data_IF_155526779482
#
_entry.id   IF_155526779482
#
_cell.length_a   1.000
_cell.length_b   1.000
_cell.length_c   1.000
_cell.angle_alpha   90.00
_cell.angle_beta   90.00
_cell.angle_gamma   90.00
#
_symmetry.space_group_name_H-M   'P 1'
#
loop_
_entity.id
_entity.type
_entity.pdbx_description
1 polymer ?
#
# COMPACT_ATOMS: atom_id res chain seq x y z
N UNK A 1 -0.28 -3.68 -3.99
CA UNK A 1 1.47 -4.38 -3.96
C UNK A 1 2.01 -4.07 -5.11
N UNK A 2 1.74 -4.34 -6.20
CA UNK A 2 2.30 -4.20 -7.34
C UNK A 2 2.55 -2.40 -7.88
N UNK A 3 1.58 -1.52 -7.34
CA UNK A 3 1.70 0.04 -7.47
C UNK A 3 2.69 0.59 -7.04
N UNK A 4 3.06 -0.06 -5.55
CA UNK A 4 4.11 0.37 -4.85
C UNK A 4 5.28 -0.05 -5.17
N UNK A 5 5.50 -1.36 -5.93
CA UNK A 5 6.90 -2.01 -6.50
C UNK A 5 7.26 -1.35 -7.78
N UNK A 6 5.97 -0.96 -8.72
CA UNK A 6 6.51 -0.46 -9.97
C UNK A 6 7.13 1.43 -9.76
N UNK A 7 6.31 1.42 -8.53
CA UNK A 7 6.65 3.07 -8.35
C UNK A 7 8.40 3.44 -7.99
N UNK A 8 8.59 2.25 -7.50
CA UNK A 8 10.14 1.80 -7.32
C UNK A 8 11.28 1.71 -8.81
N UNK A 9 10.01 0.76 -9.62
CA UNK A 9 10.86 0.75 -10.77
C UNK A 9 10.76 1.85 -11.52
N UNK A 10 9.82 2.26 -12.34
CA UNK A 10 10.09 3.21 -13.25
C UNK A 10 10.70 4.40 -12.79
N UNK A 11 11.68 5.28 -13.23
CA UNK A 11 11.88 6.76 -12.81
C UNK A 11 11.11 7.67 -13.87
N UNK A 12 10.44 7.32 -14.56
CA UNK A 12 9.99 8.44 -15.20
C UNK A 12 8.42 7.90 -14.72
N UNK A 13 8.07 7.36 -14.14
CA UNK A 13 6.99 7.18 -13.57
C UNK A 13 6.35 8.75 -12.92
N UNK A 14 5.52 9.33 -12.53
CA UNK A 14 4.66 10.65 -12.16
C UNK A 14 4.17 11.01 -10.73
N UNK A 15 3.45 9.70 -10.90
CA UNK A 15 2.78 9.30 -9.72
C UNK A 15 1.95 7.89 -9.39
N UNK A 16 1.71 7.49 -8.15
CA UNK A 16 0.87 6.39 -7.81
C UNK A 16 0.32 6.07 -6.84
N UNK A 17 -1.23 5.49 -7.24
CA UNK A 17 -2.26 5.33 -5.93
C UNK A 17 -2.25 3.84 -5.94
N UNK A 18 -2.17 3.19 -4.45
CA UNK A 18 -2.26 1.70 -4.23
C UNK A 18 -3.19 1.63 -3.08
N UNK A 19 -4.52 0.50 -3.86
CA UNK A 19 -5.44 0.40 -2.89
C UNK A 19 -5.25 -0.88 -2.36
N UNK A 20 -5.83 -0.92 -1.18
CA UNK A 20 -5.45 -1.79 -0.15
C UNK A 20 -4.41 -3.72 -0.54
N UNK A 21 -3.08 -2.90 -0.99
CA UNK A 21 -2.49 -4.04 -1.78
C UNK A 21 -1.48 -4.35 -0.15
N UNK A 22 -0.87 -5.69 -0.01
CA UNK A 22 0.18 -5.93 0.68
C UNK A 22 1.00 -5.11 0.55
N UNK A 23 2.26 -4.80 2.17
CA UNK A 23 2.88 -3.94 2.22
C UNK A 23 4.16 -4.76 3.34
N UNK A 24 3.91 -5.80 3.46
CA UNK A 24 4.72 -6.62 4.42
C UNK A 24 4.02 -8.62 4.00
N UNK A 25 5.11 -9.47 4.50
CA UNK A 25 4.83 -10.99 4.13
C UNK A 25 6.28 -11.67 3.54
N UNK A 26 5.77 -13.18 3.48
CA UNK A 26 7.07 -13.46 3.04
C UNK A 26 7.83 -13.42 1.78
N UNK A 27 8.92 -13.52 1.96
CA UNK A 27 9.86 -13.41 0.44
C UNK A 27 9.93 -14.81 -0.21
N UNK A 28 9.52 -15.31 -1.50
CA UNK A 28 9.78 -16.34 -2.18
C UNK A 28 11.01 -15.99 -3.54
N UNK A 29 11.32 -16.82 -4.67
CA UNK A 29 11.90 -16.33 -5.38
C UNK A 29 11.28 -15.43 -7.00
N UNK A 30 9.47 -15.71 -6.79
CA UNK A 30 8.34 -15.04 -7.30
C UNK A 30 8.29 -13.71 -6.57
N UNK A 31 8.53 -13.59 -5.39
CA UNK A 31 8.17 -12.20 -4.76
C UNK A 31 9.48 -12.03 -3.63
N UNK A 32 10.81 -11.53 -4.05
CA UNK A 32 12.05 -11.70 -3.32
C UNK A 32 11.91 -10.20 -2.50
N UNK A 33 10.53 -8.95 -2.93
CA UNK A 33 10.62 -7.95 -2.20
C UNK A 33 9.33 -7.71 -1.87
N UNK A 34 8.85 -7.28 -1.04
CA UNK A 34 7.60 -6.24 -0.27
C UNK A 34 7.61 -4.87 -0.34
N UNK A 35 6.42 -4.01 -0.43
CA UNK A 35 6.65 -3.20 -0.53
C UNK A 35 7.86 -2.27 0.23
N UNK A 36 7.43 -2.67 1.46
CA UNK A 36 8.74 -2.02 2.85
C UNK A 36 10.00 -2.06 2.42
N UNK A 37 10.72 -3.08 1.69
CA UNK A 37 12.08 -3.19 1.41
C UNK A 37 12.25 -2.30 -0.09
N UNK A 38 11.36 -1.37 -0.17
CA UNK A 38 11.92 -0.97 -1.55
C UNK A 38 11.48 0.81 -1.17
N UNK A 39 10.97 1.23 -0.40
CA UNK A 39 10.65 2.74 0.53
C UNK A 39 11.93 3.36 -0.16
N UNK A 40 13.19 3.04 0.29
CA UNK A 40 14.43 3.89 -0.05
C UNK A 40 14.27 4.02 -2.01
N UNK A 41 13.94 3.38 -2.85
CA UNK A 41 13.70 3.21 -4.14
C UNK A 41 12.43 3.90 -4.79
N UNK A 42 12.07 4.32 -4.03
CA UNK A 42 10.58 5.04 -4.93
C UNK A 42 11.33 5.80 -5.66
N UNK A 43 10.99 6.35 -6.94
CA UNK A 43 11.29 7.49 -7.90
C UNK A 43 9.84 7.83 -7.75
N UNK A 44 8.84 8.05 -7.56
CA UNK A 44 7.42 8.80 -7.81
C UNK A 44 6.89 9.00 -6.23
N UNK A 45 6.04 10.40 -5.91
CA UNK A 45 5.17 10.33 -5.20
C UNK A 45 4.38 9.37 -5.19
N UNK A 46 3.47 8.32 -4.05
CA UNK A 46 2.80 7.69 -3.36
C UNK A 46 1.64 7.52 -2.39
N UNK A 47 0.22 7.44 -3.11
CA UNK A 47 -0.69 7.69 -2.49
C UNK A 47 -1.38 5.95 -1.92
N UNK A 48 -1.42 5.22 -0.46
CA UNK A 48 -1.63 4.54 -0.36
C UNK A 48 -3.06 4.08 0.64
N UNK A 49 -4.07 3.47 0.16
CA UNK A 49 -5.18 3.72 0.52
C UNK A 49 -6.23 2.47 1.00
N UNK A 50 -6.12 2.12 2.19
CA UNK A 50 -6.05 1.04 3.32
C UNK A 50 -7.35 0.81 4.25
N UNK A 51 -7.88 -0.05 4.12
CA UNK A 51 -9.36 -0.37 5.14
C UNK A 51 -8.62 -0.73 6.37
N UNK A 52 -9.40 -0.14 8.16
CA UNK A 52 -9.11 -0.46 9.17
C UNK A 52 -9.65 -1.67 9.12
N UNK A 53 -10.41 -2.15 9.20
CA UNK A 53 -11.02 -3.46 9.37
C UNK A 53 -10.99 -4.50 8.67
N UNK A 54 -9.56 -4.44 7.20
CA UNK A 54 -8.89 -5.45 6.39
C UNK A 54 -7.72 -6.22 7.16
N UNK A 55 -8.07 -7.31 7.89
CA UNK A 55 -7.97 -8.38 8.48
C UNK A 55 -6.31 -9.10 7.88
N UNK A 56 -6.10 -8.95 5.90
CA UNK A 56 -5.74 -9.56 5.30
C UNK A 56 -4.07 -8.22 5.22
N UNK A 57 -4.43 -7.10 5.68
CA UNK A 57 -3.61 -6.44 5.86
C UNK A 57 -3.71 -5.17 7.33
N UNK A 58 -2.67 -6.39 8.78
CA UNK A 58 -3.25 -5.74 9.11
C UNK A 58 -2.03 -4.61 9.95
N UNK A 59 -3.20 -3.24 10.83
CA UNK A 59 -2.59 -2.32 11.00
C UNK A 59 -0.69 -2.20 11.53
N UNK A 60 -0.59 -3.44 11.91
CA UNK A 60 0.81 -3.18 12.45
C UNK A 60 2.11 -3.06 11.12
N UNK A 61 1.58 -3.90 10.14
CA UNK A 61 1.99 -4.07 8.27
C UNK A 61 1.94 -2.34 7.93
N UNK A 62 0.88 -1.47 8.01
CA UNK A 62 0.59 -0.64 7.71
C UNK A 62 1.34 0.76 8.25
N UNK A 63 1.66 0.40 9.55
CA UNK A 63 2.84 1.06 10.51
C UNK A 63 4.32 1.04 10.65
N UNK A 64 4.60 -0.41 9.76
CA UNK A 64 5.94 -0.68 9.46
C UNK A 64 5.61 -0.30 8.26
N UNK A 65 5.16 0.13 6.93
CA UNK A 65 5.54 0.69 6.06
C UNK A 65 5.56 2.52 6.18
N UNK A 66 4.29 2.93 7.28
CA UNK A 66 4.90 4.06 7.08
C UNK A 66 6.23 4.37 7.96
N UNK A 67 6.70 3.80 8.85
CA UNK A 67 8.39 4.28 9.57
C UNK A 67 9.45 3.58 8.31
N UNK A 68 9.00 2.44 7.41
CA UNK A 68 10.24 2.69 6.16
C UNK A 68 10.12 3.58 5.22
N UNK A 69 8.69 4.37 5.25
CA UNK A 69 8.82 5.83 4.02
C UNK A 69 9.28 6.48 4.91
N UNK A 70 9.50 7.04 6.32
CA UNK A 70 9.63 8.27 7.03
C UNK A 70 11.04 8.02 6.85
N UNK A 71 11.95 6.66 7.53
CA UNK A 71 13.05 6.32 7.42
C UNK A 71 13.89 6.65 5.93
N UNK A 72 13.16 6.81 4.83
CA UNK A 72 13.81 6.66 3.51
C UNK A 72 13.64 8.09 2.93
N UNK A 73 12.37 9.27 3.71
CA UNK A 73 12.10 10.48 3.16
C UNK A 73 11.42 10.21 1.91
N UNK A 74 10.75 9.45 1.97
CA UNK A 74 9.68 9.38 0.78
C UNK A 74 8.53 10.20 0.87
N UNK A 75 8.42 10.50 -0.81
CA UNK A 75 6.68 11.25 -0.93
C UNK A 75 6.01 10.35 -0.89
N UNK A 76 5.66 9.80 0.36
CA UNK A 76 4.22 9.08 0.22
C UNK A 76 3.21 9.10 1.41
N UNK A 77 2.12 9.10 1.09
CA UNK A 77 1.04 8.59 1.97
C UNK A 77 0.30 7.63 2.68
N UNK A 78 -0.52 7.18 3.31
CA UNK A 78 -0.83 6.33 3.88
C UNK A 78 -2.21 6.44 4.61
N UNK A 79 -3.49 6.54 3.58
CA UNK A 79 -4.44 7.23 4.37
C UNK A 79 -5.25 5.40 4.68
N UNK A 80 -5.67 5.59 6.10
CA UNK A 80 -6.67 4.88 6.57
C UNK A 80 -8.18 4.81 6.54
N UNK A 81 -8.89 4.03 5.97
CA UNK A 81 -10.62 4.35 6.21
C UNK A 81 -10.74 3.16 7.41
N UNK A 82 -11.23 3.79 8.65
CA UNK A 82 -11.19 3.26 10.25
C UNK A 82 -12.17 1.78 9.82
N UNK A 83 -13.70 2.60 9.19
CA UNK A 83 -14.63 1.10 8.81
C UNK A 83 -14.92 0.48 7.86
N UNK A 84 -13.74 0.73 6.61
CA UNK A 84 -12.92 -0.07 5.46
C UNK A 84 -12.80 -1.57 5.58
N UNK A 85 -13.02 -2.41 5.04
CA UNK A 85 -12.80 -4.00 5.13
C UNK A 85 -11.91 -4.26 4.04
N UNK A 86 -11.17 -5.32 3.15
CA UNK A 86 -10.54 -5.20 1.92
C UNK A 86 -11.08 -4.76 0.86
N UNK A 87 -11.01 -4.65 0.10
CA UNK A 87 -11.50 -4.39 -1.35
C UNK A 87 -12.72 -3.21 -1.28
N UNK A 88 -12.90 -2.32 -0.39
CA UNK A 88 -13.65 -1.94 -0.21
C UNK A 88 -14.50 -1.13 -1.45
N UNK A 89 -13.95 -0.69 -2.45
CA UNK A 89 -13.90 -0.01 -3.50
C UNK A 89 -14.47 -0.78 -4.46
N UNK A 90 -14.77 -1.79 -4.63
CA UNK A 90 -15.62 -3.13 -5.39
C UNK A 90 -17.18 -2.90 -5.14
N UNK A 91 -17.44 -1.57 -5.60
CA UNK A 91 -19.22 -1.88 -5.34
C UNK A 91 -20.15 -2.76 -5.75
N UNK A 92 -19.51 -4.17 -6.46
CA UNK A 92 -19.92 -5.46 -7.26
C UNK A 92 -19.60 -5.82 -6.05
N UNK A 93 -19.42 -5.98 -4.35
CA UNK A 93 -19.09 -6.79 -3.90
C UNK A 93 -19.54 -6.32 -2.71
N UNK A 94 -20.01 -7.30 -1.24
CA UNK A 94 -20.50 -7.39 0.12
C UNK A 94 -19.64 -6.39 0.38
N UNK A 95 -18.13 -6.63 0.18
CA UNK A 95 -17.31 -5.85 1.22
C UNK A 95 -17.23 -4.38 0.56
N UNK A 96 -17.99 -3.74 -0.21
CA UNK A 96 -18.09 -2.32 -0.55
C UNK A 96 -18.43 -1.60 0.33
N UNK A 97 -17.41 -0.54 0.45
CA UNK A 97 -18.11 0.73 1.39
C UNK A 97 -18.78 1.95 1.00
N UNK A 98 -19.40 2.89 0.71
CA UNK A 98 -19.15 3.78 -0.02
C UNK A 98 -18.60 4.99 0.60
N UNK A 99 -19.08 5.46 1.57
CA UNK A 99 -18.58 6.38 2.57
C UNK A 99 -16.51 6.46 2.14
N UNK A 100 -15.97 5.33 2.01
CA UNK A 100 -14.74 4.98 1.58
C UNK A 100 -14.19 5.02 0.49
N UNK A 101 -15.00 4.98 -0.08
CA UNK A 101 -14.79 4.32 -2.30
C UNK A 101 -14.17 5.77 -2.89
#
# INVERSE_FOLDING_TARGET
>A
RITWLYAAHNPQLKAAVAWYGKLTGDKSLNSPKQPVDIATDLNAPVLGLYGGQDNSIPQESVETMRQALRAANAKAEIIVYPDAGHAFNADYRPSYHAESA
#
